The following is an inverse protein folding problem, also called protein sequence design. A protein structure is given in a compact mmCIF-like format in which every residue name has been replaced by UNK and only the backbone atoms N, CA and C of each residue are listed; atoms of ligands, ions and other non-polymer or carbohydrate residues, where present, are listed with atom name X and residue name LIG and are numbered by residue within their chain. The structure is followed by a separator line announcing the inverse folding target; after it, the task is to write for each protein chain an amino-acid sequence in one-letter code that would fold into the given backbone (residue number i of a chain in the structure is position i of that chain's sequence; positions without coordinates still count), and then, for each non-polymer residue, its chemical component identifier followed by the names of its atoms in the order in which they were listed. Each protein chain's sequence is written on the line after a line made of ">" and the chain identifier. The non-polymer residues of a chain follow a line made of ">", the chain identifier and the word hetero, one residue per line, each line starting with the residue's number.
data_IF_896191579479
#
_entry.id   IF_896191579479
#
_cell.length_a   1.000
_cell.length_b   1.000
_cell.length_c   1.000
_cell.angle_alpha   90.00
_cell.angle_beta   90.00
_cell.angle_gamma   90.00
#
_symmetry.space_group_name_H-M   'P 1'
#
loop_
_entity.id
_entity.type
_entity.pdbx_description
1 polymer ?
#
# COMPACT_ATOMS: atom_id res chain seq x y z
N UNK A 1 2.83 4.36 -18.49
CA UNK A 1 1.07 4.60 -18.44
C UNK A 1 0.71 3.37 -17.29
N UNK A 2 -0.06 3.37 -15.73
CA UNK A 2 -0.68 2.54 -15.03
C UNK A 2 -1.49 1.59 -15.97
N UNK A 3 -1.66 0.32 -15.90
CA UNK A 3 -2.76 -0.56 -16.86
C UNK A 3 -3.52 -1.03 -15.90
N UNK A 4 -4.45 -1.04 -16.44
CA UNK A 4 -5.99 -2.24 -15.99
C UNK A 4 -4.99 -3.47 -15.68
N UNK A 5 -6.02 -3.92 -14.58
CA UNK A 5 -5.41 -6.12 -14.26
C UNK A 5 -6.33 -6.60 -15.24
N UNK A 6 -7.75 -6.15 -16.58
CA UNK A 6 -7.91 -7.04 -17.44
C UNK A 6 -8.70 -7.62 -16.34
N UNK A 7 -8.96 -7.26 -15.33
CA UNK A 7 -9.99 -7.87 -14.39
C UNK A 7 -11.29 -7.77 -14.67
N UNK A 8 -12.16 -8.80 -14.81
CA UNK A 8 -13.98 -8.72 -14.79
C UNK A 8 -14.60 -8.02 -14.54
N UNK A 9 -14.15 -6.89 -13.74
CA UNK A 9 -14.74 -5.52 -12.86
C UNK A 9 -15.25 -4.31 -14.12
N UNK A 10 -16.44 -4.10 -14.07
CA UNK A 10 -16.62 -3.03 -14.97
C UNK A 10 -16.52 -1.82 -14.28
N UNK A 11 -15.97 -0.99 -14.97
CA UNK A 11 -15.61 0.62 -14.72
C UNK A 11 -14.30 0.94 -14.36
N UNK A 12 -13.24 -0.57 -14.89
CA UNK A 12 -11.96 -0.26 -14.18
C UNK A 12 -10.69 0.78 -15.02
N UNK A 13 -10.17 1.59 -13.90
CA UNK A 13 -9.71 2.58 -14.36
C UNK A 13 -8.00 2.36 -14.48
N UNK A 14 -7.36 2.59 -15.42
CA UNK A 14 -6.14 2.45 -15.53
C UNK A 14 -4.62 2.99 -14.97
N UNK A 15 -5.48 4.06 -14.08
CA UNK A 15 -4.45 4.86 -12.81
C UNK A 15 -3.67 5.62 -14.41
N UNK A 16 -2.45 6.88 -13.40
CA UNK A 16 -1.50 7.15 -13.76
C UNK A 16 -0.13 7.26 -13.31
N UNK A 17 0.38 6.54 -13.87
CA UNK A 17 2.11 6.67 -13.62
C UNK A 17 2.68 7.92 -14.24
N UNK A 18 3.03 9.31 -14.14
CA UNK A 18 3.92 10.09 -14.90
C UNK A 18 5.11 10.02 -15.40
N UNK A 19 4.99 10.16 -16.77
CA UNK A 19 6.48 10.34 -17.26
C UNK A 19 6.79 11.87 -18.05
N UNK A 20 8.05 11.66 -18.60
CA UNK A 20 8.64 13.00 -19.25
C UNK A 20 7.81 12.86 -20.36
N UNK A 21 8.03 11.38 -21.04
CA UNK A 21 7.44 11.16 -22.30
C UNK A 21 5.96 11.71 -22.30
N UNK A 22 4.96 11.15 -20.98
CA UNK A 22 3.54 11.27 -21.27
C UNK A 22 3.32 13.21 -21.00
N UNK A 23 3.76 13.38 -19.97
CA UNK A 23 3.72 15.51 -20.01
C UNK A 23 4.58 16.32 -21.33
N UNK A 24 5.27 15.85 -22.21
CA UNK A 24 5.54 16.39 -23.18
C UNK A 24 4.15 16.42 -24.41
N UNK A 25 3.41 14.91 -24.30
CA UNK A 25 2.40 14.60 -25.25
C UNK A 25 0.94 15.20 -24.64
N UNK A 26 1.07 14.72 -23.65
CA UNK A 26 -0.37 15.22 -23.25
C UNK A 26 -0.39 17.06 -22.53
N UNK A 27 0.61 17.66 -22.33
CA UNK A 27 0.40 19.08 -21.86
C UNK A 27 1.73 19.96 -22.33
N UNK A 28 2.49 19.33 -23.41
CA UNK A 28 3.43 20.06 -24.61
C UNK A 28 4.51 20.85 -23.37
N UNK A 29 4.30 20.24 -22.20
CA UNK A 29 5.58 20.82 -21.52
C UNK A 29 6.59 20.00 -20.73
N UNK A 30 8.01 20.31 -20.45
CA UNK A 30 9.01 19.84 -19.80
C UNK A 30 8.91 19.45 -18.47
N UNK A 31 9.50 18.09 -18.38
CA UNK A 31 9.40 18.17 -17.04
C UNK A 31 10.16 18.55 -16.03
N UNK A 32 9.77 18.93 -14.70
CA UNK A 32 10.49 20.02 -13.65
C UNK A 32 11.09 19.07 -12.90
N UNK A 33 12.39 19.59 -11.71
CA UNK A 33 12.61 18.78 -10.67
C UNK A 33 11.33 19.15 -9.72
N UNK A 34 10.73 19.95 -9.54
CA UNK A 34 9.83 20.11 -8.37
C UNK A 34 9.19 18.92 -8.58
N UNK A 35 8.47 18.62 -9.97
CA UNK A 35 7.69 17.31 -10.24
C UNK A 35 8.13 15.62 -10.36
N UNK A 36 9.09 15.87 -10.38
CA UNK A 36 10.24 14.86 -9.71
C UNK A 36 10.00 14.34 -7.90
N UNK A 37 9.96 15.31 -6.90
CA UNK A 37 9.93 15.17 -6.06
C UNK A 37 8.16 15.11 -5.58
N UNK A 38 7.93 15.93 -6.25
CA UNK A 38 6.17 15.75 -5.55
C UNK A 38 5.49 14.10 -6.41
N UNK A 39 6.17 13.86 -7.43
CA UNK A 39 6.02 12.54 -7.47
C UNK A 39 6.41 11.39 -6.87
N UNK A 40 7.57 11.79 -6.54
CA UNK A 40 8.13 10.86 -5.44
C UNK A 40 7.41 10.35 -3.80
N UNK A 41 6.60 11.23 -3.70
CA UNK A 41 5.54 11.27 -2.38
C UNK A 41 4.16 10.62 -2.68
N UNK A 42 4.21 10.55 -4.21
CA UNK A 42 2.88 10.07 -4.86
C UNK A 42 1.55 11.09 -5.03
N UNK A 43 2.46 12.12 -4.90
CA UNK A 43 1.59 13.64 -5.66
C UNK A 43 1.62 14.15 -7.08
N UNK A 44 1.00 15.09 -7.27
CA UNK A 44 0.79 15.71 -8.42
C UNK A 44 0.53 15.16 -9.69
N UNK A 45 0.61 14.40 -10.41
CA UNK A 45 0.01 13.60 -11.77
C UNK A 45 -0.39 12.32 -11.66
N UNK A 46 0.24 11.86 -9.97
CA UNK A 46 -0.21 10.18 -9.82
C UNK A 46 -1.11 9.93 -9.53
N UNK A 47 -1.55 9.12 -10.39
CA UNK A 47 -2.81 8.40 -10.05
C UNK A 47 -3.13 7.14 -9.88
N UNK A 48 -3.98 6.21 -8.70
CA UNK A 48 -4.24 5.13 -8.46
C UNK A 48 -5.51 4.77 -8.01
N UNK A 49 -6.16 3.77 -8.48
CA UNK A 49 -7.10 3.01 -8.02
C UNK A 49 -7.00 2.57 -6.61
N UNK A 50 -7.84 2.41 -5.56
CA UNK A 50 -7.93 1.69 -4.36
C UNK A 50 -7.04 -0.08 -4.92
N UNK A 51 -8.21 -0.88 -5.72
CA UNK A 51 -7.33 -1.80 -6.13
C UNK A 51 -5.62 -2.10 -6.33
N UNK A 52 -5.09 -1.09 -7.36
CA UNK A 52 -4.35 -1.35 -7.69
C UNK A 52 -3.41 -0.61 -6.20
N UNK A 53 -3.71 0.26 -5.06
CA UNK A 53 -2.71 0.11 -4.27
C UNK A 53 -3.03 -0.85 -3.69
N UNK A 54 -3.80 -1.77 -3.13
CA UNK A 54 -4.15 -2.94 -3.07
C UNK A 54 -2.93 -3.93 -2.95
N UNK A 55 -3.08 -4.09 -4.90
CA UNK A 55 -2.26 -5.41 -5.33
C UNK A 55 -1.02 -4.87 -5.51
N UNK A 56 -0.29 -3.41 -5.44
CA UNK A 56 0.87 -2.84 -4.70
C UNK A 56 1.46 -3.50 -3.54
N UNK A 57 0.62 -3.27 -2.47
CA UNK A 57 0.80 -3.85 -1.12
C UNK A 57 0.90 -5.21 -1.36
N UNK A 58 -0.02 -6.02 -1.68
CA UNK A 58 0.22 -7.91 -1.77
C UNK A 58 1.66 -7.90 -2.34
N UNK A 59 2.04 -7.58 -3.34
CA UNK A 59 3.29 -7.59 -4.35
C UNK A 59 4.24 -7.21 -3.06
N UNK A 60 4.59 -6.11 -2.34
CA UNK A 60 5.96 -5.81 -2.10
C UNK A 60 5.57 -6.73 -0.61
N UNK A 61 4.55 -7.22 -0.13
CA UNK A 61 4.66 -8.34 1.04
C UNK A 61 5.07 -9.34 0.97
N UNK A 62 4.30 -10.00 -0.59
CA UNK A 62 4.83 -11.36 -0.79
C UNK A 62 5.60 -12.41 -1.30
N UNK A 63 7.36 -10.97 -1.24
CA UNK A 63 8.14 -11.44 -1.52
C UNK A 63 8.43 -10.81 -2.70
N UNK A 64 7.68 -10.27 -3.66
CA UNK A 64 7.77 -9.76 -4.93
C UNK A 64 7.43 -10.64 -5.65
N UNK A 65 6.11 -11.11 -5.09
CA UNK A 65 5.40 -12.33 -6.53
C UNK A 65 4.40 -11.50 -7.02
N UNK A 66 4.32 -11.57 -8.49
CA UNK A 66 2.98 -10.95 -8.89
C UNK A 66 1.85 -11.84 -8.94
N UNK A 67 1.16 -11.08 -8.02
CA UNK A 67 -0.46 -11.09 -8.30
C UNK A 67 -1.34 -10.49 -9.36
N UNK A 68 -2.17 -11.23 -9.95
CA UNK A 68 -3.72 -10.62 -10.49
C UNK A 68 -4.48 -10.57 -9.45
N UNK A 69 -5.45 -9.36 -9.36
CA UNK A 69 -6.87 -9.66 -9.09
C UNK A 69 -7.80 -10.33 -9.57
N UNK A 70 -8.58 -11.24 -9.11
CA UNK A 70 -9.98 -12.22 -9.75
C UNK A 70 -11.12 -11.70 -8.75
N UNK A 71 -12.02 -11.70 -9.35
CA UNK A 71 -13.41 -11.80 -8.75
C UNK A 71 -13.81 -13.41 -8.95
N UNK A 72 -13.73 -13.94 -9.94
CA UNK A 72 -13.86 -15.67 -9.90
C UNK A 72 -12.96 -16.42 -9.99
N UNK A 73 -12.62 -17.36 -9.17
CA UNK A 73 -11.70 -18.24 -8.93
C UNK A 73 -11.83 -19.39 -10.03
N UNK A 74 -12.96 -20.19 -9.91
CA UNK A 74 -13.79 -21.02 -10.90
C UNK A 74 -15.13 -20.46 -10.83
N UNK A 75 -15.48 -22.06 -12.00
CA UNK A 75 -17.26 -21.43 -12.80
C UNK A 75 -17.36 -23.25 -12.05
N UNK A 76 -18.76 -23.34 -11.66
CA UNK A 76 -19.60 -24.38 -11.79
C UNK A 76 -20.31 -24.74 -12.69
N UNK A 77 -20.06 -26.07 -13.35
CA UNK A 77 -20.51 -26.48 -14.73
C UNK A 77 -21.92 -27.01 -14.42
N UNK A 78 -22.49 -26.93 -15.27
CA UNK A 78 -24.19 -27.74 -15.07
C UNK A 78 -23.97 -29.30 -14.57
N UNK A 79 -23.25 -29.81 -14.84
CA UNK A 79 -23.00 -30.75 -13.66
C UNK A 79 -22.49 -30.92 -12.20
N UNK A 80 -22.84 -29.53 -11.98
CA UNK A 80 -22.11 -29.40 -10.00
C UNK A 80 -20.30 -29.28 -10.11
N UNK A 81 -19.53 -29.89 -11.34
CA UNK A 81 -18.26 -29.43 -11.00
C UNK A 81 -17.26 -28.57 -10.88
N UNK A 82 -16.75 -28.27 -10.16
CA UNK A 82 -16.14 -26.75 -9.90
C UNK A 82 -14.73 -26.76 -11.12
N UNK A 83 -15.04 -25.86 -12.50
CA UNK A 83 -13.74 -25.70 -13.51
C UNK A 83 -12.91 -24.32 -13.09
N UNK A 84 -11.82 -24.64 -12.39
CA UNK A 84 -11.00 -23.42 -12.09
C UNK A 84 -10.18 -22.54 -13.48
N UNK A 85 -10.80 -21.29 -13.23
CA UNK A 85 -10.38 -20.13 -14.54
C UNK A 85 -8.89 -20.15 -14.63
N UNK A 86 -8.49 -19.41 -15.85
CA UNK A 86 -6.84 -19.95 -16.03
C UNK A 86 -6.35 -18.64 -15.33
N UNK A 87 -5.39 -18.27 -14.58
CA UNK A 87 -4.68 -17.58 -13.87
C UNK A 87 -3.32 -17.28 -14.72
N UNK A 88 -3.14 -15.98 -14.64
CA UNK A 88 -1.70 -15.64 -15.45
C UNK A 88 -0.80 -15.48 -13.98
N UNK A 89 0.06 -15.74 -14.52
CA UNK A 89 1.31 -15.56 -13.28
C UNK A 89 2.17 -14.49 -13.79
N UNK A 90 1.68 -12.66 -13.92
CA UNK A 90 2.58 -12.00 -14.84
C UNK A 90 4.20 -12.27 -13.68
N UNK A 91 5.52 -11.64 -14.03
CA UNK A 91 7.06 -11.80 -13.57
C UNK A 91 6.47 -11.05 -12.44
N UNK A 92 7.47 -11.62 -11.16
CA UNK A 92 7.85 -10.75 -10.39
C UNK A 92 8.27 -9.24 -10.72
N UNK A 93 7.85 -8.48 -9.43
CA UNK A 93 8.91 -7.21 -9.42
C UNK A 93 9.83 -7.56 -9.07
N UNK A 94 10.62 -6.01 -10.11
CA UNK A 94 11.81 -6.37 -9.91
C UNK A 94 12.70 -5.38 -9.06
N UNK A 95 12.20 -6.13 -7.98
CA UNK A 95 13.00 -5.17 -6.75
C UNK A 95 13.80 -6.50 -5.87
N UNK A 96 14.96 -5.99 -5.38
CA UNK A 96 15.80 -7.03 -4.96
C UNK A 96 15.19 -7.41 -3.23
N UNK A 97 15.53 -8.53 -2.67
CA UNK A 97 15.04 -9.08 -1.31
C UNK A 97 14.77 -8.19 -0.25
N UNK A 98 16.12 -7.54 -0.13
CA UNK A 98 16.66 -7.13 0.97
C UNK A 98 15.99 -5.51 0.83
N UNK A 99 15.68 -4.88 -0.08
CA UNK A 99 14.84 -4.12 -0.33
C UNK A 99 13.04 -4.42 0.17
N UNK A 100 12.85 -5.38 -0.15
CA UNK A 100 11.68 -5.81 0.19
C UNK A 100 11.30 -5.86 1.87
N UNK A 101 12.32 -6.61 2.12
CA UNK A 101 12.35 -6.96 3.52
C UNK A 101 12.43 -5.40 3.96
N UNK A 102 13.28 -4.20 3.99
CA UNK A 102 13.48 -3.14 4.29
C UNK A 102 11.87 -2.33 3.99
N UNK A 103 11.16 -2.60 3.04
CA UNK A 103 9.66 -1.62 2.93
C UNK A 103 8.78 -2.78 4.10
N UNK A 104 9.11 -3.98 3.85
CA UNK A 104 8.39 -4.35 4.91
C UNK A 104 8.43 -4.52 6.38
N UNK A 105 9.84 -4.16 6.82
CA UNK A 105 10.00 -3.39 8.42
C UNK A 105 9.56 -2.28 8.67
N UNK A 106 9.74 -1.37 7.48
CA UNK A 106 8.97 0.13 7.34
C UNK A 106 7.85 -0.16 7.55
N UNK A 107 6.39 -0.63 6.83
CA UNK A 107 5.22 -0.88 7.24
C UNK A 107 4.55 -1.59 8.53
N UNK A 108 5.68 -2.60 9.27
CA UNK A 108 5.34 -2.90 10.49
C UNK A 108 5.58 -1.71 10.89
N UNK A 109 6.23 -0.88 11.39
CA UNK A 109 6.74 0.03 12.17
C UNK A 109 5.59 0.93 12.12
N UNK A 110 4.71 1.30 10.89
CA UNK A 110 4.06 2.55 10.68
C UNK A 110 2.94 1.91 12.68
N UNK A 111 2.83 0.81 12.45
CA UNK A 111 1.41 0.49 13.13
C UNK A 111 2.56 0.05 14.73
N UNK A 112 3.46 -0.72 15.07
CA UNK A 112 4.34 -1.32 16.07
C UNK A 112 5.16 -1.04 16.72
N UNK A 113 5.56 0.38 15.78
CA UNK A 113 6.58 1.76 16.51
C UNK A 113 6.20 2.53 17.27
N UNK A 114 6.59 2.98 18.63
CA UNK A 114 5.99 4.11 19.60
C UNK A 114 6.11 5.30 18.64
N UNK A 115 6.57 5.48 17.76
CA UNK A 115 6.62 6.71 16.57
C UNK A 115 5.73 6.62 15.36
N UNK A 116 4.94 5.20 15.21
CA UNK A 116 4.11 4.74 14.21
C UNK A 116 3.21 5.94 13.73
N UNK A 117 2.98 6.38 12.70
CA UNK A 117 2.12 6.69 12.34
C UNK A 117 0.86 6.69 12.34
N UNK A 118 0.64 5.25 12.43
CA UNK A 118 -0.88 4.70 12.41
C UNK A 118 -1.21 3.71 13.95
N UNK A 119 -0.18 4.14 14.89
CA UNK A 119 -0.14 3.08 16.13
C UNK A 119 -1.47 3.26 16.90
N UNK A 120 -2.36 4.20 16.60
CA UNK A 120 -3.66 3.84 17.48
C UNK A 120 -4.42 3.44 16.85
N UNK A 121 -3.86 2.94 15.49
CA UNK A 121 -4.75 1.43 14.51
C UNK A 121 -4.41 0.54 14.40
N UNK A 122 -3.29 -0.39 15.51
CA UNK A 122 -2.69 -1.27 15.81
C UNK A 122 -3.50 -2.24 16.40
N UNK A 123 -3.35 -3.25 16.07
CA UNK A 123 -3.99 -5.06 15.79
C UNK A 123 -2.66 -5.11 17.44
N UNK A 124 -3.36 -5.58 18.42
CA UNK A 124 -2.47 -5.56 19.73
C UNK A 124 -2.09 -7.26 19.79
N UNK A 125 -2.99 -7.84 19.18
CA UNK A 125 -2.90 -9.50 18.44
C UNK A 125 -1.59 -9.35 17.94
N UNK A 126 -0.46 -10.07 18.04
CA UNK A 126 0.50 -10.56 17.62
C UNK A 126 0.61 -11.54 16.19
N UNK A 127 0.18 -12.39 16.11
CA UNK A 127 -0.75 -13.45 15.11
C UNK A 127 -1.72 -12.61 14.46
N UNK A 128 -2.19 -11.71 14.38
CA UNK A 128 -3.19 -10.84 13.67
C UNK A 128 -2.65 -9.47 13.02
N UNK A 129 -1.64 -9.34 13.61
CA UNK A 129 -1.03 -7.87 13.57
C UNK A 129 -0.64 -7.26 12.37
N UNK A 130 -0.95 -6.27 12.30
CA UNK A 130 -0.96 -5.33 10.91
C UNK A 130 0.22 -4.74 10.37
N UNK A 131 0.48 -4.46 9.33
CA UNK A 131 1.58 -3.27 8.81
C UNK A 131 0.79 -2.15 8.05
N UNK A 132 1.42 -1.34 7.30
CA UNK A 132 1.07 -0.62 6.46
C UNK A 132 1.46 1.18 6.18
N UNK A 133 0.50 1.41 5.51
CA UNK A 133 1.25 2.83 4.90
C UNK A 133 0.44 4.60 5.64
N UNK A 134 0.23 5.22 6.05
CA UNK A 134 -0.39 6.29 5.96
C UNK A 134 -0.61 7.04 4.85
N UNK A 135 -1.43 7.69 4.30
CA UNK A 135 -1.56 8.22 2.92
C UNK A 135 -2.56 9.42 3.16
N UNK A 136 -2.54 10.97 2.96
CA UNK A 136 -3.41 11.91 2.43
C UNK A 136 -3.33 12.47 1.31
N UNK A 137 -3.99 12.89 0.47
CA UNK A 137 -4.19 13.03 -0.91
C UNK A 137 -4.94 14.84 -1.16
N UNK A 138 -3.99 15.66 -1.22
CA UNK A 138 -4.47 16.86 -1.28
C UNK A 138 -5.41 17.11 -2.29
N UNK A 139 -6.99 18.05 -2.15
CA UNK A 139 -7.73 18.02 -3.28
C UNK A 139 -7.96 19.77 -3.42
N UNK A 140 -6.98 20.39 -2.37
CA UNK A 140 -6.71 22.02 -2.90
C UNK A 140 -5.34 22.33 -2.90
N UNK A 141 -5.24 23.57 -3.60
CA UNK A 141 -4.02 24.17 -3.77
C UNK A 141 -4.03 24.59 -2.39
N UNK A 142 -2.88 24.83 -1.82
CA UNK A 142 -2.19 25.33 -0.99
C UNK A 142 -1.25 26.71 -1.45
N UNK A 143 -1.71 28.36 -0.83
CA UNK A 143 -1.26 29.06 -1.56
C UNK A 143 0.00 29.62 -1.07
N UNK A 144 0.70 30.47 -1.50
CA UNK A 144 2.36 30.72 -0.82
C UNK A 144 2.01 31.58 0.43
N UNK A 145 0.98 32.37 0.40
CA UNK A 145 0.16 33.23 1.53
C UNK A 145 0.01 32.59 2.23
N UNK A 146 -1.14 31.94 2.43
CA UNK A 146 -1.29 29.96 3.33
C UNK A 146 0.04 29.60 3.73
N UNK A 147 1.12 29.12 2.97
CA UNK A 147 2.39 28.78 4.09
C UNK A 147 2.77 29.50 4.23
N UNK A 148 2.75 30.99 4.46
CA UNK A 148 3.58 32.17 5.34
C UNK A 148 2.56 32.46 6.64
N UNK A 149 1.16 31.97 6.09
CA UNK A 149 0.72 32.61 7.93
C UNK A 149 0.37 31.81 7.99
N UNK A 150 0.36 29.91 7.88
CA UNK A 150 0.06 28.77 8.43
C UNK A 150 -0.84 28.12 7.87
N UNK A 151 -0.54 26.65 7.38
CA UNK A 151 -1.90 25.81 6.74
C UNK A 151 -3.13 25.29 7.54
N UNK A 152 -4.53 26.13 6.85
CA UNK A 152 -5.31 25.57 7.51
C UNK A 152 -5.62 23.87 8.15
N UNK A 153 -5.69 24.04 9.12
CA UNK A 153 -6.09 22.17 9.30
C UNK A 153 -7.42 21.60 8.95
N UNK A 154 -7.31 20.10 8.52
CA UNK A 154 -8.60 20.41 7.82
C UNK A 154 -9.55 19.76 8.44
N UNK A 155 -9.83 20.06 9.92
CA UNK A 155 -11.05 20.40 10.63
C UNK A 155 -11.45 21.70 10.61
N UNK A 156 -11.16 22.45 10.14
CA UNK A 156 -11.75 23.81 9.97
C UNK A 156 -11.74 24.22 8.78
N UNK A 157 -11.59 23.52 7.66
CA UNK A 157 -12.41 23.09 6.57
C UNK A 157 -13.66 22.52 6.01
N UNK A 158 -14.42 23.39 5.12
CA UNK A 158 -15.37 22.75 4.77
C UNK A 158 -15.17 21.38 3.90
N UNK A 159 -16.32 20.52 4.03
CA UNK A 159 -15.70 19.20 3.92
C UNK A 159 -15.52 18.75 2.38
N UNK A 160 -15.69 19.47 1.38
CA UNK A 160 -15.16 19.45 -0.48
C UNK A 160 -13.74 19.85 -0.15
N UNK A 161 -13.29 20.68 0.97
CA UNK A 161 -11.65 21.20 1.14
C UNK A 161 -11.07 20.41 1.34
N UNK A 162 -11.61 19.29 2.44
CA UNK A 162 -10.34 18.54 3.16
C UNK A 162 -10.13 17.11 2.62
N UNK A 163 -8.89 16.83 2.58
CA UNK A 163 -8.09 16.03 2.03
C UNK A 163 -8.49 14.90 1.97
N UNK A 164 -8.16 13.67 0.88
CA UNK A 164 -8.61 12.65 1.13
C UNK A 164 -7.83 11.55 2.10
N UNK A 165 -8.11 11.02 3.19
CA UNK A 165 -7.69 10.07 4.11
C UNK A 165 -7.40 8.63 3.26
N UNK A 166 -6.41 8.24 3.16
CA UNK A 166 -5.73 6.99 2.43
C UNK A 166 -4.77 5.67 3.53
N UNK A 167 -4.92 4.55 3.46
CA UNK A 167 -4.24 3.69 3.88
C UNK A 167 -4.37 2.33 3.32
N UNK A 168 -3.06 2.16 2.90
CA UNK A 168 -2.86 0.65 2.76
C UNK A 168 -2.25 -0.29 3.88
N UNK A 169 -2.49 -1.59 3.88
CA UNK A 169 -2.36 -2.00 4.71
C UNK A 169 -2.33 -3.89 4.43
N UNK A 170 -1.72 -4.65 5.48
CA UNK A 170 -1.35 -6.09 5.11
C UNK A 170 -1.84 -6.75 6.52
N UNK A 171 -2.28 -7.95 6.40
CA UNK A 171 -2.12 -8.71 7.71
C UNK A 171 -2.35 -10.44 7.47
N UNK A 172 -1.78 -11.16 8.16
CA UNK A 172 -0.69 -10.94 9.38
C UNK A 172 0.77 -10.72 8.86
N UNK A 173 1.35 -9.94 10.19
CA UNK A 173 2.88 -9.37 10.10
C UNK A 173 3.57 -10.46 9.39
N UNK A 174 3.77 -11.90 9.78
CA UNK A 174 4.64 -12.62 9.88
C UNK A 174 4.49 -13.41 8.59
N UNK A 175 3.14 -13.39 8.46
CA UNK A 175 2.62 -14.47 7.05
C UNK A 175 1.20 -13.41 5.96
N UNK A 176 1.92 -12.72 5.51
CA UNK A 176 0.87 -11.71 4.72
C UNK A 176 -0.18 -12.71 3.70
N UNK A 177 -1.66 -12.57 4.29
CA UNK A 177 -2.47 -13.03 3.59
C UNK A 177 -3.53 -12.13 2.75
N UNK A 178 -3.49 -11.12 3.42
CA UNK A 178 -4.72 -10.46 3.17
C UNK A 178 -3.95 -8.71 3.00
N UNK A 179 -4.01 -8.18 2.07
CA UNK A 179 -3.81 -6.44 1.60
C UNK A 179 -4.98 -5.60 1.59
N UNK A 180 -5.28 -4.68 2.08
CA UNK A 180 -6.38 -3.51 1.91
C UNK A 180 -5.91 -2.39 1.73
N UNK A 181 -6.81 -1.76 0.83
CA UNK A 181 -6.52 -0.36 0.58
C UNK A 181 -7.87 0.28 0.82
N UNK A 182 -8.08 1.42 1.41
CA UNK A 182 -9.00 2.34 2.49
C UNK A 182 -8.64 3.86 1.90
N UNK A 183 -9.53 4.37 1.34
CA UNK A 183 -9.26 5.95 0.80
C UNK A 183 -11.20 6.07 1.28
N UNK A 184 -10.93 7.18 2.02
CA UNK A 184 -12.42 8.11 2.84
C UNK A 184 -12.15 9.26 1.69
N UNK A 185 -12.70 9.72 0.83
CA UNK A 185 -12.94 10.81 0.26
C UNK A 185 -13.20 12.31 1.40
N UNK A 186 -12.72 13.38 1.26
CA UNK A 186 -12.70 14.51 2.17
C UNK A 186 -12.40 13.62 3.76
N UNK A 187 -11.92 12.60 3.87
CA UNK A 187 -11.91 12.39 5.16
C UNK A 187 -10.34 12.90 6.05
N UNK A 188 -9.80 13.53 5.45
CA UNK A 188 -8.78 14.08 6.20
C UNK A 188 -7.77 13.06 6.41
N UNK A 189 -7.36 12.89 8.05
CA UNK A 189 -5.84 12.05 7.70
C UNK A 189 -6.04 10.65 8.03
N UNK A 190 -4.99 10.53 6.97
CA UNK A 190 -5.23 8.65 6.79
C UNK A 190 -4.84 8.07 8.27
N UNK A 191 -4.02 8.32 9.30
CA UNK A 191 -3.91 7.75 10.52
C UNK A 191 -5.22 7.60 11.29
N UNK A 192 -5.95 8.57 11.54
CA UNK A 192 -7.13 9.34 12.30
C UNK A 192 -8.17 8.20 11.35
N UNK A 193 -8.41 8.21 9.97
CA UNK A 193 -10.05 7.51 9.70
C UNK A 193 -9.63 6.67 9.09
N UNK A 194 -8.42 6.48 8.12
CA UNK A 194 -8.44 5.83 7.52
C UNK A 194 -8.05 4.25 7.58
N UNK A 195 -6.74 4.29 8.91
CA UNK A 195 -5.87 3.30 9.40
C UNK A 195 -6.41 2.41 10.70
N UNK A 196 -8.02 3.23 11.49
CA UNK A 196 -8.64 2.75 12.12
C UNK A 196 -9.75 1.59 11.47
N UNK A 197 -10.21 1.91 10.12
CA UNK A 197 -11.37 1.35 9.18
C UNK A 197 -10.30 0.16 8.58
N UNK A 198 -9.37 0.38 8.23
CA UNK A 198 -8.89 -0.80 7.21
C UNK A 198 -7.89 -1.89 8.66
N UNK A 199 -8.09 -1.57 10.09
CA UNK A 199 -7.42 -2.47 11.46
C UNK A 199 -9.27 -3.20 11.42
N UNK A 200 -9.87 -2.94 11.57
CA UNK A 200 -11.31 -3.74 11.54
C UNK A 200 -12.16 -3.90 10.54
N UNK A 201 -11.52 -3.92 9.27
CA UNK A 201 -11.47 -4.97 8.12
C UNK A 201 -10.31 -6.08 8.36
N UNK A 202 -8.99 -5.89 8.45
CA UNK A 202 -8.02 -6.88 8.74
C UNK A 202 -8.46 -8.05 9.31
N UNK A 203 -9.21 -7.12 10.88
CA UNK A 203 -9.26 -8.16 11.88
C UNK A 203 -10.59 -8.83 11.48
N UNK A 204 -11.47 -8.20 11.13
CA UNK A 204 -12.84 -9.80 10.18
C UNK A 204 -12.53 -10.30 9.21
N UNK A 205 -11.39 -10.21 8.42
CA UNK A 205 -11.21 -10.43 7.21
C UNK A 205 -10.58 -12.04 7.55
N UNK A 206 -9.96 -11.63 8.80
CA UNK A 206 -8.80 -12.85 9.26
C UNK A 206 -9.59 -13.74 10.23
N UNK A 207 -10.60 -13.12 10.69
CA UNK A 207 -11.30 -14.17 11.64
C UNK A 207 -12.26 -15.01 10.89
N UNK A 208 -13.20 -14.47 9.52
CA UNK A 208 -13.45 -15.19 8.34
C UNK A 208 -12.67 -16.50 8.04
N UNK A 209 -11.38 -15.30 7.36
CA UNK A 209 -10.52 -16.37 6.65
C UNK A 209 -10.80 -17.34 5.60
N UNK A 210 -11.49 -15.92 4.55
CA UNK A 210 -12.49 -16.85 2.65
C UNK A 210 -11.22 -17.46 2.53
N UNK A 211 -9.90 -17.33 2.47
CA UNK A 211 -9.05 -17.90 1.96
C UNK A 211 -8.78 -19.40 2.10
N UNK A 212 -9.66 -19.72 3.10
CA UNK A 212 -10.10 -21.31 3.47
C UNK A 212 -10.82 -21.59 2.88
N UNK A 213 -11.86 -21.18 2.30
CA UNK A 213 -13.48 -21.55 2.52
C UNK A 213 -13.39 -22.20 0.52
N UNK A 214 -12.56 -21.89 -0.36
CA UNK A 214 -12.40 -22.08 -1.62
C UNK A 214 -12.31 -24.06 -1.59
N UNK A 215 -13.15 -24.53 -1.96
CA UNK A 215 -12.91 -26.43 -1.49
C UNK A 215 -12.77 -26.26 -3.80
N UNK A 216 -11.68 -27.45 -3.24
CA UNK A 216 -11.34 -27.70 -4.90
C UNK A 216 -10.60 -27.18 -5.46
N UNK A 217 -10.17 -26.15 -5.00
CA UNK A 217 -8.51 -25.16 -5.89
C UNK A 217 -7.20 -25.76 -4.87
N UNK A 218 -6.56 -25.61 -5.22
CA UNK A 218 -5.13 -26.11 -4.56
C UNK A 218 -4.95 -25.03 -3.71
N UNK A 219 -4.83 -25.19 -2.53
CA UNK A 219 -4.17 -24.27 -1.79
C UNK A 219 -2.83 -23.54 -2.18
N UNK A 220 -2.75 -22.29 -2.24
CA UNK A 220 -1.55 -22.20 -2.68
C UNK A 220 -0.39 -22.15 -1.33
N UNK A 221 0.21 -23.03 -1.82
CA UNK A 221 1.45 -23.79 -0.72
C UNK A 221 1.84 -21.97 -0.71
N UNK A 222 1.76 -21.61 0.55
CA UNK A 222 2.28 -20.41 1.04
C UNK A 222 3.51 -21.29 1.14
N UNK A 223 4.70 -21.32 0.55
CA UNK A 223 6.15 -21.44 0.82
C UNK A 223 6.76 -20.64 2.25
N UNK A 224 6.52 -21.75 3.23
CA UNK A 224 7.27 -20.73 4.44
C UNK A 224 8.58 -19.91 3.79
N UNK A 225 8.63 -18.44 3.57
CA UNK A 225 9.63 -17.67 3.82
C UNK A 225 10.78 -18.48 4.99
N UNK A 226 11.53 -19.15 3.88
CA UNK A 226 12.59 -19.69 4.61
C UNK A 226 13.85 -18.43 5.03
N UNK A 227 13.72 -18.20 6.25
CA UNK A 227 14.59 -17.34 6.60
C UNK A 227 14.29 -16.74 7.70
N UNK A 228 14.23 -17.70 9.38
CA UNK A 228 13.85 -16.75 10.29
C UNK A 228 15.29 -15.71 10.46
N UNK A 229 14.49 -14.85 10.75
CA UNK A 229 15.49 -13.29 11.06
C UNK A 229 15.59 -14.15 13.24
N UNK A 230 16.96 -14.48 12.84
CA UNK A 230 18.00 -14.65 13.98
C UNK A 230 17.76 -13.17 14.76
N UNK A 231 17.24 -13.28 16.16
CA UNK A 231 17.46 -12.70 16.96
C UNK A 231 18.68 -11.94 16.80
N UNK A 232 18.79 -10.04 16.79
CA UNK A 232 19.66 -9.21 17.08
C UNK A 232 20.45 -9.41 18.19
N UNK A 233 21.54 -9.45 18.71
CA UNK A 233 22.07 -9.60 19.78
C UNK A 233 22.38 -8.24 20.00
N UNK A 234 22.20 -7.96 21.41
CA UNK A 234 22.03 -6.20 21.69
C UNK A 234 23.47 -5.49 21.90
N UNK A 235 24.28 -5.91 21.31
CA UNK A 235 26.07 -5.86 21.43
C UNK A 235 26.41 -5.13 20.59
N UNK A 236 26.83 -3.90 19.72
CA UNK A 236 28.06 -3.06 19.33
C UNK A 236 27.02 -2.71 18.01
N UNK A 237 26.42 -1.55 18.17
CA UNK A 237 27.29 -0.13 17.09
C UNK A 237 27.77 0.74 18.06
N UNK A 238 29.20 0.82 18.08
CA UNK A 238 29.68 2.52 18.59
C UNK A 238 29.69 3.09 16.82
N UNK A 239 29.00 4.69 17.32
CA UNK A 239 28.78 5.57 16.43
C UNK A 239 30.44 6.21 16.37
N UNK A 240 30.63 5.69 15.21
CA UNK A 240 31.79 6.78 14.68
C UNK A 240 31.86 8.05 14.52
N UNK A 241 31.87 8.74 15.35
CA UNK A 241 31.93 10.60 14.99
C UNK A 241 32.43 10.67 13.90
N UNK A 242 32.66 10.86 12.40
CA UNK A 242 33.64 11.75 11.33
C UNK A 242 33.12 13.28 12.03
N UNK A 243 34.24 13.35 12.00
CA UNK A 243 35.45 14.67 12.31
C UNK A 243 34.97 15.76 11.07
N UNK A 244 34.18 16.68 10.95
CA UNK A 244 34.19 17.21 9.74
C UNK A 244 35.09 18.57 9.55
N UNK A 245 36.39 18.56 9.57
CA UNK A 245 37.51 19.39 9.52
C UNK A 245 37.21 20.52 8.13
N UNK A 246 36.79 21.62 8.88
CA UNK A 246 36.79 23.31 8.07
C UNK A 246 38.51 23.21 7.47
N UNK A 247 38.06 23.48 5.96
CA UNK A 247 38.56 24.66 5.36
C UNK A 247 38.23 25.04 4.64
#
# INVERSE_FOLDING_TARGET
>A
PARSFGSSMPNERAGLVPTRAWKKAELGKSWTIGETLIAGIGQGYVLATPLQLAVMTARLVNGGAAVTPRIAAALSGKDGTMRPLPSSRPPPVNISSETLQVLGRAMAAVTMSTRGTARGARIEDKDTAMGGKTGTSQVRRITMAERRTGVRRNEVLDRKERDHALFVGYAPLHAPRYAVAVVIEHGGGGSAVAAPIARDLLIETQRRDPARIVPGLPQASVAPATGSPGSPSPDGVALRSAEVTRR
#
